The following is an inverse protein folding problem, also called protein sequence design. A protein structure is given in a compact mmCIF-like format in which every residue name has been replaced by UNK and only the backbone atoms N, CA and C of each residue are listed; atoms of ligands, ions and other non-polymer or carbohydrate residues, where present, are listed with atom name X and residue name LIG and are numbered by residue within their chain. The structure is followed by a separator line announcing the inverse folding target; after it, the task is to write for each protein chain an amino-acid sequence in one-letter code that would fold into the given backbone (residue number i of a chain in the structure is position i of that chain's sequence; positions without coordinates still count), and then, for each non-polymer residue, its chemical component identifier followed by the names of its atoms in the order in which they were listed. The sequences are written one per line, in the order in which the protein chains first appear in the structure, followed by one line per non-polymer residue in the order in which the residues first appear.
data_IF_895319785230
#
_entry.id   IF_895319785230
#
_cell.length_a   1.000
_cell.length_b   1.000
_cell.length_c   1.000
_cell.angle_alpha   90.00
_cell.angle_beta   90.00
_cell.angle_gamma   90.00
#
_symmetry.space_group_name_H-M   'P 1'
#
loop_
_entity.id
_entity.type
_entity.pdbx_description
1 polymer ?
#
# COMPACT_ATOMS: atom_id res chain seq x y z
N UNK A 1 -24.86 4.22 -64.85
CA UNK A 1 -25.75 4.90 -63.76
C UNK A 1 -25.63 3.98 -62.78
N UNK A 2 -24.57 3.83 -61.61
CA UNK A 2 -24.06 2.73 -60.71
C UNK A 2 -24.80 2.93 -59.43
N UNK A 3 -25.74 2.57 -59.12
CA UNK A 3 -26.50 2.26 -57.45
C UNK A 3 -25.31 1.75 -56.34
N UNK A 4 -24.12 2.93 -55.72
CA UNK A 4 -23.89 1.91 -54.73
C UNK A 4 -24.80 2.04 -53.13
N UNK A 5 -24.99 0.82 -53.12
CA UNK A 5 -25.39 0.39 -51.59
C UNK A 5 -24.64 0.50 -50.77
N UNK A 6 -24.62 1.47 -50.12
CA UNK A 6 -24.13 1.85 -48.36
C UNK A 6 -24.22 0.68 -47.41
N UNK A 7 -22.99 0.24 -46.51
CA UNK A 7 -23.04 -0.78 -45.92
C UNK A 7 -23.94 -0.58 -44.54
N UNK A 8 -24.56 0.40 -44.73
CA UNK A 8 -25.90 0.88 -43.28
C UNK A 8 -26.95 -0.08 -43.55
N UNK A 9 -27.53 -0.66 -44.67
CA UNK A 9 -28.50 -0.93 -44.87
C UNK A 9 -28.94 -2.68 -44.88
N UNK A 10 -27.60 -3.36 -44.56
CA UNK A 10 -27.58 -4.74 -45.00
C UNK A 10 -27.73 -5.44 -43.36
N UNK A 11 -28.07 -4.41 -42.33
CA UNK A 11 -28.57 -5.14 -41.10
C UNK A 11 -29.80 -5.27 -40.76
N UNK A 12 -30.78 -4.54 -41.35
CA UNK A 12 -31.77 -4.79 -41.19
C UNK A 12 -33.01 -5.93 -41.70
N UNK A 13 -32.72 -7.05 -42.32
CA UNK A 13 -33.57 -8.01 -43.12
C UNK A 13 -32.78 -9.20 -43.04
N UNK A 14 -32.96 -10.42 -41.69
CA UNK A 14 -32.66 -11.47 -41.51
C UNK A 14 -33.05 -11.88 -40.37
N UNK A 15 -33.90 -11.96 -39.70
CA UNK A 15 -34.34 -13.57 -39.19
C UNK A 15 -35.70 -13.39 -38.88
N UNK A 16 -36.27 -14.74 -39.30
CA UNK A 16 -37.93 -14.78 -38.79
C UNK A 16 -37.56 -16.59 -39.59
N UNK A 17 -36.91 -17.65 -38.48
CA UNK A 17 -37.00 -18.69 -38.73
C UNK A 17 -36.68 -19.09 -37.04
N UNK A 18 -38.06 -20.03 -36.58
CA UNK A 18 -38.37 -20.47 -35.92
C UNK A 18 -37.75 -22.33 -35.68
N UNK A 19 -37.38 -22.13 -34.59
CA UNK A 19 -37.14 -23.60 -33.76
C UNK A 19 -36.60 -23.71 -32.59
N UNK A 20 -37.63 -24.43 -31.56
CA UNK A 20 -37.52 -24.43 -30.10
C UNK A 20 -36.27 -25.42 -29.83
N UNK A 21 -36.05 -23.97 -28.78
CA UNK A 21 -34.70 -24.45 -27.90
C UNK A 21 -34.99 -23.48 -26.99
N UNK A 22 -35.18 -24.67 -25.60
CA UNK A 22 -35.47 -23.89 -24.28
C UNK A 22 -34.10 -23.31 -23.58
N UNK A 23 -33.73 -21.85 -23.85
CA UNK A 23 -33.00 -20.93 -22.98
C UNK A 23 -33.20 -21.10 -22.17
N UNK A 24 -32.48 -22.06 -20.86
CA UNK A 24 -32.20 -21.43 -19.69
C UNK A 24 -31.63 -20.50 -19.32
N UNK A 25 -32.81 -19.20 -19.36
CA UNK A 25 -32.07 -17.87 -18.70
C UNK A 25 -31.60 -18.23 -17.71
N UNK A 26 -29.79 -18.62 -17.81
CA UNK A 26 -29.15 -18.31 -16.80
C UNK A 26 -29.31 -16.12 -16.67
N UNK A 27 -30.11 -15.59 -15.94
CA UNK A 27 -30.50 -14.22 -15.30
C UNK A 27 -28.65 -14.40 -14.55
N UNK A 28 -27.99 -13.39 -15.66
CA UNK A 28 -26.91 -13.51 -14.51
C UNK A 28 -27.36 -12.31 -13.91
N UNK A 29 -27.20 -12.48 -12.76
CA UNK A 29 -27.30 -10.84 -11.81
C UNK A 29 -26.83 -10.03 -11.96
N UNK A 30 -26.87 -9.02 -12.30
CA UNK A 30 -26.14 -7.87 -12.61
C UNK A 30 -26.09 -7.53 -11.17
N UNK A 31 -24.93 -7.04 -10.85
CA UNK A 31 -24.49 -5.98 -9.17
C UNK A 31 -25.64 -5.62 -8.84
N UNK A 32 -25.77 -5.26 -7.71
CA UNK A 32 -26.64 -4.16 -7.42
C UNK A 32 -26.19 -3.07 -7.71
N UNK A 33 -27.18 -2.19 -8.88
CA UNK A 33 -26.32 -1.17 -9.54
C UNK A 33 -26.68 0.23 -8.94
N UNK A 34 -27.10 -0.31 -7.31
CA UNK A 34 -27.48 1.27 -6.57
C UNK A 34 -26.75 1.45 -5.57
N UNK A 35 -25.39 1.47 -5.72
CA UNK A 35 -24.07 1.82 -5.06
C UNK A 35 -24.06 3.32 -5.22
N UNK A 36 -24.20 4.03 -4.53
CA UNK A 36 -23.89 5.56 -5.27
C UNK A 36 -22.45 5.90 -5.28
N UNK A 37 -22.35 7.19 -5.84
CA UNK A 37 -20.61 7.23 -6.15
C UNK A 37 -20.38 7.56 -4.82
N UNK A 38 -20.64 8.27 -3.70
CA UNK A 38 -20.90 9.13 -2.69
C UNK A 38 -20.54 7.73 -1.54
N UNK A 39 -21.14 6.48 -2.09
CA UNK A 39 -20.76 5.11 -1.35
C UNK A 39 -19.54 4.10 -1.76
N UNK A 40 -19.44 4.45 -2.46
CA UNK A 40 -18.29 4.10 -3.53
C UNK A 40 -17.01 4.84 -2.71
N UNK A 41 -16.91 6.21 -2.71
CA UNK A 41 -16.26 6.64 -2.49
C UNK A 41 -15.52 6.40 -0.94
N UNK A 42 -16.97 6.68 -0.04
CA UNK A 42 -17.06 6.44 1.64
C UNK A 42 -16.18 4.73 2.17
N UNK A 43 -16.21 4.33 1.14
CA UNK A 43 -16.10 2.56 0.62
C UNK A 43 -14.10 3.12 0.99
N UNK A 44 -13.88 3.69 -0.06
CA UNK A 44 -12.67 3.73 -0.25
C UNK A 44 -11.49 4.38 0.55
N UNK A 45 -12.92 5.39 1.00
CA UNK A 45 -12.05 6.69 2.35
C UNK A 45 -11.90 5.82 3.83
N UNK A 46 -12.23 4.50 3.58
CA UNK A 46 -11.95 4.05 4.97
C UNK A 46 -10.72 3.28 5.13
N UNK A 47 -9.79 3.65 4.35
CA UNK A 47 -8.42 3.31 4.44
C UNK A 47 -7.65 4.77 3.88
N UNK A 48 -6.36 4.28 5.03
CA UNK A 48 -5.55 5.64 4.28
C UNK A 48 -4.56 5.37 3.51
N UNK A 49 -4.92 5.12 2.24
CA UNK A 49 -4.25 5.11 0.98
C UNK A 49 -3.25 6.33 0.70
N UNK A 50 -2.43 5.44 0.89
CA UNK A 50 -1.11 6.76 0.55
C UNK A 50 -0.03 6.23 -0.68
N UNK A 51 1.28 6.65 -0.39
CA UNK A 51 2.51 5.99 -0.98
C UNK A 51 3.66 5.89 -0.56
N UNK A 52 4.69 4.75 -0.37
CA UNK A 52 5.88 5.10 0.08
C UNK A 52 6.61 5.85 -1.13
N UNK A 53 7.27 6.91 -0.95
CA UNK A 53 7.85 7.80 -1.47
C UNK A 53 8.80 7.16 -2.56
N UNK A 54 9.64 5.92 -1.85
CA UNK A 54 10.15 4.87 -2.38
C UNK A 54 9.90 4.70 -4.05
N UNK A 55 8.48 4.78 -3.90
CA UNK A 55 8.27 4.30 -5.72
C UNK A 55 8.43 5.68 -6.27
N UNK A 56 8.83 6.82 -5.96
CA UNK A 56 9.17 7.62 -6.80
C UNK A 56 10.25 8.64 -6.45
N UNK A 57 11.27 7.65 -6.39
CA UNK A 57 12.56 7.84 -5.94
C UNK A 57 13.48 8.68 -6.66
N UNK A 58 13.23 8.71 -8.19
CA UNK A 58 13.66 9.45 -8.60
C UNK A 58 13.37 10.74 -9.61
N UNK A 59 12.05 11.06 -8.53
CA UNK A 59 11.52 12.69 -8.98
C UNK A 59 11.80 13.19 -8.06
N UNK A 60 11.49 14.69 -7.82
CA UNK A 60 11.79 15.36 -6.78
C UNK A 60 10.97 15.60 -5.90
N UNK A 61 10.78 16.56 -4.84
CA UNK A 61 9.74 16.24 -3.75
C UNK A 61 8.96 16.81 -4.53
N UNK A 62 8.94 18.29 -5.17
CA UNK A 62 8.20 18.65 -6.05
C UNK A 62 7.18 18.21 -6.98
N UNK A 63 7.90 17.38 -7.58
CA UNK A 63 7.31 16.48 -8.78
C UNK A 63 6.22 15.18 -8.08
N UNK A 64 7.05 14.44 -6.84
CA UNK A 64 6.20 13.88 -5.91
C UNK A 64 4.91 14.30 -5.43
N UNK A 65 4.72 15.32 -4.82
CA UNK A 65 3.78 16.13 -4.67
C UNK A 65 2.96 16.14 -5.19
N UNK A 66 3.25 16.91 -7.06
CA UNK A 66 2.12 17.10 -8.37
C UNK A 66 1.61 15.59 -8.31
N UNK A 67 2.52 14.47 -8.36
CA UNK A 67 2.18 13.18 -8.98
C UNK A 67 0.82 12.78 -8.07
N UNK A 68 1.00 12.86 -6.37
CA UNK A 68 0.38 12.99 -5.31
C UNK A 68 -1.14 13.38 -5.60
N UNK A 69 -1.00 14.91 -5.70
CA UNK A 69 -2.32 15.90 -5.98
C UNK A 69 -3.09 15.42 -7.33
N UNK A 70 -2.59 14.76 -9.05
CA UNK A 70 -2.44 13.73 -9.57
C UNK A 70 -3.49 12.95 -9.40
N UNK A 71 -3.41 11.57 -8.60
CA UNK A 71 -3.52 10.45 -7.89
C UNK A 71 -4.61 10.76 -7.10
N UNK A 72 -4.94 12.19 -6.49
CA UNK A 72 -5.76 12.19 -5.63
C UNK A 72 -5.66 11.20 -3.97
N UNK A 73 -4.41 11.23 -3.81
CA UNK A 73 -3.63 11.07 -2.89
C UNK A 73 -3.42 11.82 -1.58
N UNK A 74 -3.81 11.69 -0.19
CA UNK A 74 -3.65 12.40 0.80
C UNK A 74 -2.43 11.81 1.77
N UNK A 75 -1.78 10.86 1.75
CA UNK A 75 -0.99 10.17 2.46
C UNK A 75 0.24 9.75 2.13
N UNK A 76 1.51 9.87 2.95
CA UNK A 76 2.96 9.81 2.43
C UNK A 76 3.64 8.94 3.45
N UNK A 77 3.92 7.75 3.06
CA UNK A 77 5.32 7.31 3.80
C UNK A 77 6.86 8.04 3.08
N UNK A 78 7.52 9.26 3.88
CA UNK A 78 8.29 9.91 3.07
C UNK A 78 9.83 9.01 3.57
N UNK A 79 10.40 8.79 2.32
CA UNK A 79 11.77 8.27 2.38
C UNK A 79 12.94 9.38 2.04
N UNK A 80 13.96 9.03 2.66
CA UNK A 80 15.18 9.97 2.74
C UNK A 80 15.31 10.54 1.08
N UNK A 81 15.30 10.06 0.26
CA UNK A 81 15.42 10.45 -1.22
C UNK A 81 14.82 12.18 -1.33
N UNK A 82 13.74 11.83 -0.41
CA UNK A 82 12.92 13.47 -0.62
C UNK A 82 12.61 14.40 0.74
N UNK A 83 13.50 14.06 1.95
CA UNK A 83 13.61 14.60 2.94
C UNK A 83 14.52 13.58 3.71
N UNK A 84 16.04 14.26 3.51
CA UNK A 84 17.37 12.97 4.30
C UNK A 84 17.14 13.78 6.06
N UNK A 85 17.43 12.56 6.45
CA UNK A 85 17.62 12.39 7.67
C UNK A 85 18.94 13.22 8.23
N UNK A 86 19.85 13.33 7.62
CA UNK A 86 20.64 14.67 7.80
C UNK A 86 19.64 15.79 7.47
N UNK A 87 18.92 16.44 7.37
CA UNK A 87 18.36 17.87 7.03
C UNK A 87 18.21 18.44 8.63
N UNK A 88 18.36 20.07 7.95
CA UNK A 88 18.41 20.77 9.57
C UNK A 88 16.83 20.54 10.18
N UNK A 89 16.84 21.28 11.23
CA UNK A 89 15.33 21.52 11.68
C UNK A 89 14.24 22.61 10.74
N UNK A 90 15.16 23.45 10.44
CA UNK A 90 14.37 24.49 9.44
C UNK A 90 13.74 23.84 8.16
N UNK A 91 14.76 22.80 7.51
CA UNK A 91 14.46 21.80 6.19
C UNK A 91 13.54 20.87 6.63
N UNK A 92 13.20 20.45 7.64
CA UNK A 92 12.04 19.54 8.18
C UNK A 92 10.81 20.36 8.49
N UNK A 93 10.92 21.55 8.74
CA UNK A 93 9.72 22.42 9.12
C UNK A 93 9.40 23.01 7.22
N UNK A 94 10.41 23.10 6.93
CA UNK A 94 9.87 23.56 5.23
C UNK A 94 9.26 22.81 4.31
N UNK A 95 9.47 21.19 4.48
CA UNK A 95 9.38 20.49 3.69
C UNK A 95 8.01 19.90 4.37
N UNK A 96 7.81 19.93 5.82
CA UNK A 96 6.30 19.62 6.91
C UNK A 96 5.01 20.75 6.03
N UNK A 97 5.60 22.03 5.98
CA UNK A 97 4.82 22.86 5.73
C UNK A 97 4.04 23.07 4.01
N UNK A 98 5.59 22.66 2.89
CA UNK A 98 5.48 22.04 1.53
C UNK A 98 4.06 21.45 1.85
N UNK A 99 4.35 19.94 2.26
CA UNK A 99 3.10 18.52 2.35
C UNK A 99 1.91 18.87 2.65
N UNK A 100 1.91 20.04 3.87
CA UNK A 100 0.53 20.75 4.57
C UNK A 100 -0.29 21.31 3.68
N UNK A 101 0.89 22.26 2.87
CA UNK A 101 -0.21 23.09 1.89
C UNK A 101 -0.47 22.53 0.57
N UNK A 102 0.01 20.91 0.12
CA UNK A 102 -0.39 20.45 -0.96
C UNK A 102 -1.60 19.51 -0.20
N UNK A 103 -2.08 19.53 0.98
CA UNK A 103 -3.34 18.71 1.51
C UNK A 103 -2.70 17.50 1.66
N UNK A 104 -1.11 17.21 1.68
CA UNK A 104 -0.21 16.14 2.38
C UNK A 104 0.34 15.76 3.52
N UNK A 105 -0.27 14.91 4.30
CA UNK A 105 0.65 14.34 5.46
C UNK A 105 0.90 13.06 5.64
N UNK A 106 2.44 13.05 6.07
CA UNK A 106 2.99 12.27 6.19
C UNK A 106 2.90 11.55 7.24
N UNK A 107 2.34 10.30 7.47
CA UNK A 107 2.08 9.27 8.36
C UNK A 107 2.98 8.27 8.68
N UNK A 108 3.82 7.90 7.80
CA UNK A 108 5.04 7.20 8.62
C UNK A 108 6.40 7.92 7.49
N UNK A 109 7.51 7.67 7.62
CA UNK A 109 9.12 7.91 7.30
C UNK A 109 9.82 6.68 7.51
N UNK A 110 10.91 6.15 6.30
CA UNK A 110 11.72 5.01 6.39
C UNK A 110 11.55 4.28 5.12
N UNK A 111 12.29 3.13 5.02
CA UNK A 111 12.44 2.42 5.89
C UNK A 111 14.04 2.64 6.27
N UNK A 112 14.27 3.04 7.74
CA UNK A 112 15.36 3.52 8.22
C UNK A 112 16.40 2.12 9.21
N UNK A 113 17.54 2.12 8.29
CA UNK A 113 18.62 0.75 9.09
C UNK A 113 18.54 1.39 10.64
N UNK A 114 18.84 0.34 11.88
CA UNK A 114 18.48 0.94 12.65
C UNK A 114 19.87 0.11 13.70
N UNK A 115 21.19 0.64 13.75
CA UNK A 115 22.20 0.15 14.03
C UNK A 115 22.49 0.41 15.85
N UNK A 116 23.11 -0.51 16.80
CA UNK A 116 22.64 -0.06 18.03
C UNK A 116 23.90 1.15 18.12
N UNK A 117 23.26 2.13 18.00
CA UNK A 117 24.24 3.55 17.98
C UNK A 117 23.03 4.39 18.86
N UNK A 118 23.02 5.00 19.56
CA UNK A 118 22.43 6.04 20.23
C UNK A 118 21.68 7.30 19.99
N UNK A 119 22.84 8.14 18.97
CA UNK A 119 22.96 9.26 18.53
C UNK A 119 22.25 8.54 17.06
N UNK A 120 22.44 7.67 16.46
CA UNK A 120 21.73 7.67 15.30
C UNK A 120 20.20 7.34 15.24
N UNK A 121 20.00 6.30 16.16
CA UNK A 121 18.65 6.62 16.54
C UNK A 121 17.93 7.53 17.36
N UNK A 122 18.35 8.10 18.15
CA UNK A 122 18.15 9.42 18.61
C UNK A 122 17.68 10.55 17.32
N UNK A 123 18.39 10.36 16.49
CA UNK A 123 18.54 11.44 14.87
C UNK A 123 17.25 11.21 14.56
N UNK A 124 17.10 10.06 14.09
CA UNK A 124 15.96 8.94 13.52
C UNK A 124 14.36 9.64 14.25
N UNK A 125 14.40 9.76 15.56
CA UNK A 125 13.20 10.20 16.48
C UNK A 125 13.15 11.30 16.88
N UNK A 126 14.47 12.61 16.33
CA UNK A 126 14.06 13.56 16.61
C UNK A 126 13.48 13.83 14.77
N UNK A 127 13.99 13.54 13.88
CA UNK A 127 13.49 13.32 12.63
C UNK A 127 11.61 13.03 12.81
N UNK A 128 11.83 12.02 13.19
CA UNK A 128 10.19 11.62 13.06
C UNK A 128 9.43 13.07 13.95
N UNK A 129 9.80 12.97 15.09
CA UNK A 129 9.37 14.06 15.98
C UNK A 129 8.99 15.75 15.28
N UNK A 130 10.16 16.08 15.02
CA UNK A 130 10.34 17.25 14.25
C UNK A 130 9.01 17.59 12.84
N UNK A 131 8.86 16.11 12.58
CA UNK A 131 8.19 16.00 10.86
C UNK A 131 6.61 15.99 11.60
N UNK A 132 6.43 15.77 12.74
CA UNK A 132 5.26 15.68 13.39
C UNK A 132 4.61 14.34 12.63
N UNK A 133 5.93 12.93 12.59
CA UNK A 133 5.28 11.63 11.79
C UNK A 133 4.87 10.57 12.77
N UNK A 134 3.94 9.95 13.23
CA UNK A 134 3.57 8.89 13.98
C UNK A 134 4.11 7.66 14.14
N UNK A 135 4.82 7.17 12.93
CA UNK A 135 5.59 5.88 13.10
C UNK A 135 7.00 5.84 11.93
N UNK A 136 7.45 5.03 12.50
CA UNK A 136 8.78 5.32 11.90
C UNK A 136 9.20 3.27 11.43
N UNK A 137 9.42 3.51 9.44
CA UNK A 137 9.21 2.35 9.46
C UNK A 137 11.00 2.17 9.57
N UNK A 138 11.66 1.05 10.02
CA UNK A 138 12.57 0.32 9.99
C UNK A 138 13.06 -1.16 9.88
N UNK A 139 14.70 -0.88 9.56
CA UNK A 139 15.01 -2.08 9.73
C UNK A 139 15.85 -2.74 10.96
N UNK A 140 16.03 -2.75 12.05
CA UNK A 140 17.19 -2.85 13.44
C UNK A 140 17.96 -3.88 12.86
N UNK A 141 19.15 -3.32 13.51
CA UNK A 141 19.95 -4.72 14.13
C UNK A 141 18.95 -5.28 15.49
N UNK A 142 19.17 -6.86 15.69
CA UNK A 142 18.81 -7.44 16.80
C UNK A 142 19.12 -6.71 18.41
N UNK A 143 20.41 -6.51 18.27
CA UNK A 143 21.00 -5.62 19.39
C UNK A 143 20.92 -4.02 20.03
N UNK A 144 20.15 -3.80 19.08
CA UNK A 144 19.30 -2.64 19.21
C UNK A 144 18.16 -2.45 19.50
N UNK A 145 17.50 -3.17 19.85
CA UNK A 145 15.82 -3.68 20.43
C UNK A 145 15.83 -3.12 21.83
N UNK A 146 17.11 -2.86 22.83
CA UNK A 146 16.43 -2.93 24.34
C UNK A 146 16.57 -1.03 24.13
N UNK A 147 17.59 -0.47 23.04
CA UNK A 147 17.60 0.70 22.70
C UNK A 147 16.48 1.62 22.09
N UNK A 148 15.91 0.77 21.82
CA UNK A 148 14.73 1.32 20.86
C UNK A 148 13.33 0.77 21.78
N UNK A 149 13.54 0.37 22.37
CA UNK A 149 12.50 0.45 23.53
C UNK A 149 12.54 1.24 24.68
N UNK A 150 13.33 2.02 25.05
CA UNK A 150 13.84 2.93 25.61
C UNK A 150 13.61 4.38 24.70
N UNK A 151 13.69 3.95 23.46
CA UNK A 151 13.50 5.31 22.78
C UNK A 151 11.82 5.45 22.11
N UNK A 152 10.87 4.63 22.14
CA UNK A 152 9.29 4.35 22.02
C UNK A 152 8.88 4.91 23.12
N UNK A 153 9.76 4.94 24.36
CA UNK A 153 8.89 5.39 25.42
C UNK A 153 9.03 6.66 25.67
N UNK A 154 10.41 6.95 25.57
CA UNK A 154 10.67 8.27 25.43
C UNK A 154 9.51 9.47 24.25
N UNK A 155 10.05 9.06 23.33
CA UNK A 155 9.18 10.18 22.11
C UNK A 155 7.86 9.52 21.98
N UNK A 156 7.29 8.73 22.87
CA UNK A 156 5.48 8.37 22.41
C UNK A 156 5.46 7.74 20.60
N UNK A 157 6.62 7.22 19.75
CA UNK A 157 6.20 7.17 18.60
C UNK A 157 6.53 6.02 18.04
N UNK A 158 5.68 5.19 17.24
CA UNK A 158 5.78 3.69 16.86
C UNK A 158 7.03 3.71 16.08
N UNK A 159 7.19 2.36 16.09
CA UNK A 159 8.32 1.43 15.06
C UNK A 159 7.58 0.91 14.56
N UNK A 160 7.77 0.42 13.41
CA UNK A 160 7.12 -0.89 12.38
C UNK A 160 8.33 -1.44 11.42
N UNK A 161 8.65 -2.35 12.48
CA UNK A 161 9.78 -3.25 11.91
C UNK A 161 9.37 -3.96 9.88
N UNK A 162 9.96 -3.63 9.37
CA UNK A 162 9.34 -3.90 7.69
C UNK A 162 10.04 -5.08 8.09
N UNK A 163 9.27 -6.28 7.16
CA UNK A 163 10.37 -7.84 6.48
C UNK A 163 10.52 -7.77 5.17
N UNK A 164 11.51 -7.81 4.88
CA UNK A 164 12.33 -7.81 3.26
C UNK A 164 11.98 -9.28 2.18
N UNK A 165 11.82 -10.26 3.07
CA UNK A 165 11.48 -12.08 2.33
C UNK A 165 12.75 -12.37 2.45
N UNK A 166 13.26 -13.67 1.49
CA UNK A 166 14.01 -14.65 2.19
C UNK A 166 15.56 -14.30 2.00
N UNK A 167 15.61 -13.35 1.73
CA UNK A 167 17.38 -12.18 0.98
C UNK A 167 17.24 -11.78 2.30
N UNK A 168 16.44 -11.54 3.70
CA UNK A 168 16.83 -10.41 4.99
C UNK A 168 16.81 -11.97 5.57
N UNK A 169 18.21 -12.27 6.31
CA UNK A 169 18.61 -13.08 7.08
C UNK A 169 17.74 -12.63 8.65
N UNK A 170 17.26 -11.50 9.06
CA UNK A 170 16.86 -10.48 10.09
C UNK A 170 15.39 -10.85 10.11
N UNK A 171 14.98 -10.46 9.00
CA UNK A 171 13.56 -10.09 8.96
C UNK A 171 12.85 -10.84 7.84
N UNK A 172 13.17 -12.02 7.38
CA UNK A 172 12.37 -12.15 6.30
C UNK A 172 10.49 -12.67 6.00
N UNK A 173 10.18 -12.50 7.20
CA UNK A 173 8.59 -12.76 7.35
C UNK A 173 7.94 -11.88 8.37
N UNK A 174 6.78 -11.60 8.44
CA UNK A 174 6.14 -11.11 9.55
C UNK A 174 6.47 -11.73 10.77
N UNK A 175 6.37 -13.27 11.02
CA UNK A 175 6.96 -14.50 11.95
C UNK A 175 7.96 -14.04 12.74
N UNK A 176 8.75 -13.30 11.83
CA UNK A 176 10.42 -13.42 12.59
C UNK A 176 10.10 -11.72 13.02
N UNK A 177 9.71 -11.22 12.57
CA UNK A 177 9.57 -9.74 13.24
C UNK A 177 8.73 -9.94 14.62
N UNK A 178 7.44 -10.60 14.63
CA UNK A 178 7.25 -10.97 15.50
C UNK A 178 7.90 -11.20 16.86
N UNK A 179 8.83 -12.81 16.91
CA UNK A 179 9.18 -12.93 17.49
C UNK A 179 10.60 -11.58 18.05
N UNK A 180 11.26 -11.42 17.42
CA UNK A 180 11.52 -9.82 18.03
C UNK A 180 10.78 -9.05 18.77
N UNK A 181 9.78 -8.40 18.42
CA UNK A 181 9.06 -7.46 19.05
C UNK A 181 8.57 -7.95 20.28
N UNK A 182 7.92 -9.23 20.25
CA UNK A 182 7.08 -9.82 21.13
C UNK A 182 7.68 -9.02 22.48
N UNK A 183 8.80 -9.53 22.94
CA UNK A 183 8.93 -9.07 24.11
C UNK A 183 9.05 -7.45 24.64
N UNK A 184 9.04 -6.94 23.97
CA UNK A 184 9.51 -4.69 23.94
C UNK A 184 8.37 -4.66 23.96
N UNK A 185 7.83 -2.75 24.24
CA UNK A 185 7.28 -2.19 24.70
C UNK A 185 5.99 -2.38 22.96
N UNK A 186 4.48 -2.19 23.28
CA UNK A 186 4.02 -2.39 22.22
C UNK A 186 4.22 -1.31 21.41
N UNK A 187 4.37 -0.39 21.28
CA UNK A 187 4.75 0.71 20.24
C UNK A 187 5.59 0.16 19.47
N UNK A 188 6.39 -0.70 19.81
CA UNK A 188 7.06 -1.54 18.75
C UNK A 188 6.74 -3.07 17.86
N UNK A 189 6.26 -2.20 16.72
CA UNK A 189 5.48 -3.67 15.57
C UNK A 189 6.18 -3.81 14.35
N UNK A 190 4.71 -3.75 13.46
CA UNK A 190 5.36 -4.44 12.52
C UNK A 190 5.10 -3.65 11.23
N UNK A 191 5.52 -3.29 10.33
CA UNK A 191 5.15 -2.62 8.49
C UNK A 191 5.43 -4.52 7.92
N UNK A 192 3.94 -4.80 7.48
CA UNK A 192 3.93 -6.10 6.70
C UNK A 192 4.56 -5.63 5.23
N UNK A 193 5.40 -6.06 4.67
CA UNK A 193 5.46 -5.62 2.81
C UNK A 193 4.73 -7.20 2.74
N UNK A 194 3.80 -6.77 1.95
CA UNK A 194 3.06 -7.75 1.03
C UNK A 194 3.66 -8.90 0.22
N UNK A 195 4.32 -8.30 -0.70
CA UNK A 195 5.12 -9.02 -1.77
C UNK A 195 6.27 -9.51 -1.18
N UNK A 196 7.41 -9.00 -0.07
CA UNK A 196 8.06 -10.13 0.81
C UNK A 196 7.69 -10.75 1.03
N UNK A 197 6.51 -10.72 2.05
CA UNK A 197 5.58 -11.63 3.04
C UNK A 197 5.39 -13.32 1.95
N UNK A 198 4.86 -13.06 0.35
CA UNK A 198 4.35 -14.22 -0.35
C UNK A 198 5.64 -14.06 -0.34
N UNK A 199 7.21 -14.19 -1.18
CA UNK A 199 8.29 -14.30 -1.64
C UNK A 199 8.62 -15.19 -0.28
N UNK A 200 8.69 -14.74 1.13
CA UNK A 200 9.03 -15.68 2.07
C UNK A 200 7.78 -16.96 2.80
N UNK A 201 6.94 -17.60 1.47
CA UNK A 201 6.61 -18.29 1.41
C UNK A 201 5.16 -18.21 2.60
N UNK A 202 4.69 -17.43 2.80
CA UNK A 202 3.92 -16.69 4.45
C UNK A 202 2.65 -16.26 3.17
N UNK A 203 1.36 -16.52 3.62
CA UNK A 203 -0.02 -15.76 3.30
C UNK A 203 0.40 -14.05 4.13
N UNK A 204 -0.02 -13.42 3.26
CA UNK A 204 -0.14 -11.75 3.63
C UNK A 204 -0.97 -11.72 4.51
N UNK A 205 -2.60 -12.28 4.21
CA UNK A 205 -3.56 -11.65 4.52
C UNK A 205 -3.61 -12.39 6.10
N UNK A 206 -3.02 -13.60 6.22
CA UNK A 206 -3.15 -14.73 7.59
C UNK A 206 -2.43 -13.78 8.07
N UNK A 207 -1.15 -13.40 7.75
CA UNK A 207 0.01 -12.27 9.01
C UNK A 207 -0.87 -11.05 9.50
N UNK A 208 -1.41 -10.69 8.56
CA UNK A 208 -2.20 -9.20 8.96
C UNK A 208 -3.40 -9.40 10.22
N UNK A 209 -3.90 -10.55 10.01
CA UNK A 209 -4.93 -10.74 11.03
C UNK A 209 -3.94 -11.48 12.46
N UNK A 210 -3.39 -12.07 11.84
CA UNK A 210 -2.48 -12.54 13.51
C UNK A 210 -1.97 -11.42 14.23
N UNK A 211 -1.03 -10.92 12.96
CA UNK A 211 -0.47 -9.73 13.57
C UNK A 211 -1.28 -8.31 14.11
N UNK A 212 -2.61 -8.20 14.06
CA UNK A 212 -3.03 -6.89 14.14
C UNK A 212 -2.98 -5.86 15.05
N UNK A 213 -2.38 -6.23 16.55
CA UNK A 213 -2.13 -5.63 17.27
C UNK A 213 -1.25 -4.91 17.64
N UNK A 214 -0.47 -5.08 16.39
CA UNK A 214 1.30 -4.23 15.94
C UNK A 214 1.40 -3.88 14.58
N UNK A 215 0.15 -4.17 14.29
CA UNK A 215 0.56 -3.84 12.39
C UNK A 215 0.44 -2.51 12.44
N UNK A 216 1.13 -1.23 12.43
CA UNK A 216 1.89 -0.16 11.83
C UNK A 216 1.83 0.81 10.87
N UNK A 217 2.48 0.08 9.69
CA UNK A 217 2.20 0.51 8.66
C UNK A 217 2.13 -0.99 7.12
N UNK A 218 2.12 -0.57 6.55
CA UNK A 218 1.95 -1.60 5.54
C UNK A 218 1.97 -1.38 4.35
N UNK A 219 3.34 -1.89 3.51
CA UNK A 219 4.10 -2.05 1.99
C UNK A 219 2.92 -2.71 1.25
N UNK A 220 2.26 -2.17 0.44
CA UNK A 220 1.06 -2.78 -0.58
C UNK A 220 1.42 -2.64 -1.79
N UNK A 221 2.09 -3.72 -2.16
CA UNK A 221 2.34 -4.14 -3.90
C UNK A 221 1.99 -5.42 -4.66
N UNK A 222 1.64 -5.32 -5.96
CA UNK A 222 1.62 -6.79 -6.98
C UNK A 222 3.14 -7.21 -6.62
N UNK A 223 3.45 -8.33 -6.90
CA UNK A 223 4.52 -9.33 -7.75
C UNK A 223 4.25 -10.23 -8.46
N UNK A 224 5.16 -10.41 -9.59
CA UNK A 224 5.25 -11.47 -10.73
C UNK A 224 5.05 -12.85 -10.48
N UNK A 225 6.16 -12.77 -9.33
CA UNK A 225 5.67 -14.35 -8.80
C UNK A 225 6.40 -14.20 -7.09
N UNK A 226 5.68 -15.57 -6.60
CA UNK A 226 6.61 -15.69 -5.23
C UNK A 226 7.42 -16.33 -5.12
N UNK A 227 8.44 -16.76 -6.56
CA UNK A 227 9.59 -16.73 -5.84
C UNK A 227 10.75 -15.88 -5.09
N UNK A 228 11.87 -16.61 -5.12
CA UNK A 228 12.95 -15.55 -3.51
C UNK A 228 13.03 -14.39 -4.72
N UNK A 229 13.27 -14.41 -6.11
CA UNK A 229 13.15 -13.00 -7.51
C UNK A 229 12.54 -12.86 -8.07
N UNK A 230 11.29 -13.09 -7.79
CA UNK A 230 9.92 -11.75 -7.48
C UNK A 230 10.02 -10.74 -7.69
N UNK A 231 9.47 -9.96 -8.35
CA UNK A 231 9.80 -8.47 -8.85
C UNK A 231 8.12 -7.80 -8.72
N UNK A 232 8.10 -6.60 -8.29
CA UNK A 232 7.33 -5.65 -7.93
C UNK A 232 6.90 -5.84 -9.79
N UNK A 233 5.37 -5.51 -9.30
CA UNK A 233 4.51 -5.46 -11.19
C UNK A 233 2.80 -4.85 -10.46
N UNK A 234 2.52 -3.99 -11.33
CA UNK A 234 1.33 -3.22 -11.26
C UNK A 234 -0.18 -4.17 -10.52
N UNK A 235 -0.70 -3.07 -9.72
CA UNK A 235 -1.46 -4.26 -8.52
C UNK A 235 -2.58 -4.84 -9.64
N UNK A 236 -2.93 -6.29 -9.56
CA UNK A 236 -4.01 -6.78 -10.04
C UNK A 236 -3.33 -7.17 -11.61
N UNK A 237 -1.70 -7.44 -11.15
CA UNK A 237 -1.72 -7.77 -12.65
C UNK A 237 -0.55 -8.95 -12.40
N UNK A 238 0.06 -9.00 -11.18
CA UNK A 238 0.62 -10.34 -10.63
C UNK A 238 -0.24 -11.25 -10.07
N UNK A 239 0.51 -11.94 -8.93
CA UNK A 239 -0.07 -12.98 -8.48
C UNK A 239 -0.45 -13.31 -7.17
N UNK A 240 -1.02 -12.06 -6.04
CA UNK A 240 -1.19 -11.86 -5.45
C UNK A 240 -2.39 -11.95 -4.89
N UNK A 241 -3.18 -12.50 -3.92
CA UNK A 241 -4.64 -12.43 -3.13
C UNK A 241 -5.01 -11.01 -3.19
N UNK A 242 -4.30 -9.88 -3.76
CA UNK A 242 -5.02 -8.71 -3.41
C UNK A 242 -6.63 -8.57 -2.80
N UNK A 243 -7.61 -9.00 -3.08
CA UNK A 243 -8.58 -8.92 -2.54
C UNK A 243 -8.66 -9.41 -0.97
N UNK A 244 -8.35 -10.38 -0.69
CA UNK A 244 -8.19 -11.57 0.34
C UNK A 244 -7.14 -10.47 1.08
N UNK A 245 -6.14 -10.08 0.59
CA UNK A 245 -5.56 -8.80 1.39
C UNK A 245 -6.22 -7.46 2.76
N UNK A 246 -7.01 -7.01 0.99
CA UNK A 246 -7.63 -5.58 1.76
C UNK A 246 -8.96 -6.46 2.77
N UNK A 247 -9.39 -7.41 2.54
CA UNK A 247 -10.56 -7.91 3.13
C UNK A 247 -10.02 -8.03 4.27
N UNK A 248 -8.52 -8.84 5.00
CA UNK A 248 -8.06 -8.90 5.95
C UNK A 248 -7.90 -7.29 6.59
N UNK A 249 -7.15 -6.34 5.84
CA UNK A 249 -7.17 -5.00 6.66
C UNK A 249 -8.45 -4.58 7.11
N UNK A 250 -9.71 -5.13 6.27
CA UNK A 250 -11.07 -4.52 6.72
C UNK A 250 -11.78 -5.35 7.73
N UNK A 251 -11.37 -6.31 7.84
CA UNK A 251 -11.88 -7.34 9.24
C UNK A 251 -10.66 -6.81 10.51
N UNK A 252 -9.71 -6.08 10.76
CA UNK A 252 -9.07 -5.69 11.21
C UNK A 252 -9.39 -4.42 11.98
N UNK A 253 -10.00 -3.81 10.88
CA UNK A 253 -10.89 -2.33 10.80
C UNK A 253 -9.27 -1.40 10.95
N UNK A 254 -8.52 -1.59 9.86
CA UNK A 254 -6.56 -1.23 9.93
C UNK A 254 -6.95 0.61 9.86
N UNK A 255 -6.16 1.07 10.62
CA UNK A 255 -6.48 3.06 10.57
C UNK A 255 -5.32 3.40 10.13
N UNK A 256 -3.93 2.57 10.01
CA UNK A 256 -2.70 3.40 9.93
C UNK A 256 -2.36 3.24 8.10
N UNK A 257 -1.06 3.84 7.78
CA UNK A 257 -1.19 4.00 6.69
C UNK A 257 -1.04 2.53 5.42
N UNK A 258 -1.88 2.48 4.18
CA UNK A 258 -1.96 1.42 3.82
C UNK A 258 -1.12 2.24 2.27
N UNK A 259 0.44 1.83 2.23
CA UNK A 259 1.56 2.74 1.45
C UNK A 259 1.86 1.34 0.11
N UNK A 260 0.89 2.03 -0.96
CA UNK A 260 1.93 1.77 -2.28
C UNK A 260 3.13 1.76 -2.25
N UNK A 261 3.86 0.51 -2.45
CA UNK A 261 5.14 0.60 -2.96
C UNK A 261 5.12 -0.54 -3.89
N UNK A 262 5.94 0.96 -5.06
CA UNK A 262 6.32 0.22 -6.33
C UNK A 262 7.46 0.25 -6.90
N UNK A 263 8.23 -0.84 -7.03
CA UNK A 263 9.89 -0.46 -6.89
C UNK A 263 10.09 -0.87 -8.63
N UNK A 264 9.04 -1.46 -9.92
CA UNK A 264 9.54 -1.12 -10.91
C UNK A 264 10.11 0.06 -11.54
N UNK A 265 9.67 0.06 -12.75
CA UNK A 265 10.22 1.35 -14.06
C UNK A 265 10.75 2.97 -13.03
N UNK A 266 11.40 2.74 -12.51
CA UNK A 266 11.93 4.36 -11.99
C UNK A 266 12.28 5.52 -12.54
N UNK A 267 12.28 5.64 -13.58
CA UNK A 267 12.46 6.57 -14.42
C UNK A 267 10.88 7.68 -14.63
N UNK A 268 9.98 6.48 -14.95
CA UNK A 268 8.52 6.86 -15.00
C UNK A 268 7.19 6.06 -14.59
N UNK A 269 7.76 5.73 -12.65
CA UNK A 269 6.49 5.58 -12.38
C UNK A 269 5.30 5.41 -12.09
N UNK A 270 4.68 7.08 -12.33
CA UNK A 270 3.44 7.27 -12.57
C UNK A 270 2.45 6.83 -13.20
N UNK A 271 2.39 6.45 -14.52
CA UNK A 271 1.60 5.19 -15.12
C UNK A 271 0.55 4.14 -14.45
N UNK A 272 2.37 3.24 -13.78
CA UNK A 272 2.17 2.01 -13.07
C UNK A 272 1.43 2.29 -11.53
N UNK A 273 2.21 3.51 -10.90
CA UNK A 273 1.22 3.69 -9.66
C UNK A 273 0.38 4.08 -9.77
N UNK A 274 -0.24 4.92 -11.20
CA UNK A 274 -1.95 5.27 -10.98
C UNK A 274 -2.67 3.94 -11.58
N UNK A 275 -2.35 2.86 -12.38
CA UNK A 275 -2.80 1.71 -12.28
C UNK A 275 -3.07 1.41 -11.45
N UNK A 276 -2.34 0.64 -10.17
CA UNK A 276 -2.29 0.15 -9.26
C UNK A 276 -3.12 0.90 -8.06
N UNK A 277 -2.93 2.49 -8.04
CA UNK A 277 -4.19 2.69 -7.15
C UNK A 277 -4.82 2.81 -7.58
N UNK A 278 -5.80 3.42 -9.20
CA UNK A 278 -7.09 3.04 -9.26
C UNK A 278 -7.78 1.42 -9.25
N UNK A 279 -6.58 0.27 -9.50
CA UNK A 279 -7.27 -0.95 -9.22
C UNK A 279 -7.34 -1.00 -7.81
N UNK A 280 -6.72 -0.94 -6.92
CA UNK A 280 -7.10 -0.78 -5.52
C UNK A 280 -8.42 0.32 -5.00
N UNK A 281 -8.44 1.25 -5.69
CA UNK A 281 -9.70 2.16 -5.03
C UNK A 281 -10.48 1.34 -5.87
N UNK A 282 -10.83 0.44 -6.81
CA UNK A 282 -12.13 -0.26 -7.78
C UNK A 282 -11.89 -0.87 -7.01
N UNK A 283 -11.27 -1.72 -6.55
CA UNK A 283 -11.52 -3.16 -5.75
C UNK A 283 -12.06 -2.96 -4.10
N UNK A 284 -11.32 -2.02 -3.81
CA UNK A 284 -12.94 -1.19 -2.38
C UNK A 284 -13.95 -0.67 -2.57
N UNK A 285 -14.29 -0.02 -3.98
CA UNK A 285 -15.48 0.34 -4.10
C UNK A 285 -16.31 -0.62 -4.33
N UNK A 286 -16.31 -2.16 -5.19
CA UNK A 286 -16.62 -3.10 -5.17
C UNK A 286 -17.01 -3.61 -4.55
N UNK A 287 -16.89 -3.06 -2.98
CA UNK A 287 -17.12 -3.95 -1.94
C UNK A 287 -16.55 -5.14 -1.29
N UNK A 288 -15.69 -5.90 -2.10
CA UNK A 288 -14.33 -6.74 -1.94
C UNK A 288 -14.81 -7.86 -2.12
N UNK A 289 -16.36 -7.72 -2.92
CA UNK A 289 -17.02 -9.19 -3.48
C UNK A 289 -17.60 -9.56 -2.14
N UNK A 290 -18.90 -9.46 -1.45
CA UNK A 290 -19.95 -10.31 -0.89
C UNK A 290 -19.76 -11.61 -1.29
N UNK A 291 -19.38 -12.43 -0.53
CA UNK A 291 -19.69 -13.72 -0.76
C UNK A 291 -20.95 -14.09 0.19
N UNK A 292 -22.19 -14.24 -0.70
CA UNK A 292 -23.32 -14.60 0.09
C UNK A 292 -22.88 -16.01 1.10
N UNK A 293 -22.78 -15.38 2.47
CA UNK A 293 -23.12 -17.01 3.50
C UNK A 293 -24.30 -17.10 3.44
N UNK A 294 -24.06 -18.64 2.08
CA UNK A 294 -25.39 -19.85 2.15
C UNK A 294 -24.95 -20.58 3.32
#
# INVERSE_FOLDING_TARGET
MSNSFSRRQAIKTSVLAALGATVVNKTFASPDDNTSPNEIQKKADQFKIGIASYSFRKLSLDDTIKALKRLDLKYISIKDFHLSLNSTAEERKAVVEKLKTAGITPLSCGNITMENNEANIRKAFDYAKDCGIPTIVCSPHPDSMPLLDKMVKEYNIKLAIHNHGPEDKRFPSPYDVWKAVQAYDSRIGLCIDVGHTARAKTDPAEAIIKFRQRLYDLHFKDIDTTEPNGKTIEAGRGVLNLVSILQALQKINYQHLLSLEYEGWENDPLPAVAESIGYTKGLLASGLGKKKVS
#
